data_IF_112291953219
#
_entry.id   IF_112291953219
#
_cell.length_a   1.000
_cell.length_b   1.000
_cell.length_c   1.000
_cell.angle_alpha   90.00
_cell.angle_beta   90.00
_cell.angle_gamma   90.00
#
_symmetry.space_group_name_H-M   'P 1'
#
loop_
_entity.id
_entity.type
_entity.pdbx_description
1 polymer ?
#
# COMPACT_ATOMS: atom_id res chain seq x y z
N UNK A 1 -33.61 23.13 -17.67
CA UNK A 1 -32.65 22.46 -16.65
C UNK A 1 -32.05 21.42 -16.50
N UNK A 2 -30.77 22.24 -16.74
CA UNK A 2 -29.56 21.26 -17.17
C UNK A 2 -29.30 20.25 -15.72
N UNK A 3 -29.52 18.43 -16.42
CA UNK A 3 -29.38 17.82 -14.98
C UNK A 3 -27.66 17.80 -15.08
N UNK A 4 -27.98 18.11 -14.07
CA UNK A 4 -25.71 17.77 -12.67
C UNK A 4 -25.29 16.34 -13.46
N UNK A 5 -24.31 16.01 -14.09
CA UNK A 5 -23.57 14.90 -14.61
C UNK A 5 -22.78 15.00 -13.33
N UNK A 6 -23.36 14.41 -12.14
CA UNK A 6 -22.74 13.74 -10.87
C UNK A 6 -21.50 12.79 -11.28
N UNK A 7 -20.54 13.37 -11.82
CA UNK A 7 -18.87 12.66 -12.44
C UNK A 7 -19.03 11.95 -10.82
N UNK A 8 -19.26 10.88 -10.72
CA UNK A 8 -18.03 9.74 -9.59
C UNK A 8 -17.35 10.37 -8.83
N UNK A 9 -17.58 10.62 -7.68
CA UNK A 9 -15.98 10.98 -6.75
C UNK A 9 -14.78 10.39 -7.55
N UNK A 10 -14.13 11.21 -8.10
CA UNK A 10 -12.63 10.12 -8.81
C UNK A 10 -12.19 9.40 -7.60
N UNK A 11 -12.57 8.12 -7.80
CA UNK A 11 -11.74 7.27 -6.90
C UNK A 11 -10.01 7.54 -7.20
N UNK A 12 -9.23 8.09 -6.78
CA UNK A 12 -7.86 7.89 -7.15
C UNK A 12 -7.49 6.26 -7.44
N UNK A 13 -6.50 6.34 -8.47
CA UNK A 13 -6.22 4.78 -8.24
C UNK A 13 -5.26 4.44 -7.13
N UNK A 14 -5.52 3.50 -6.69
CA UNK A 14 -4.83 2.91 -5.40
C UNK A 14 -3.70 2.83 -6.26
N UNK A 15 -2.60 2.99 -5.58
CA UNK A 15 -0.88 2.59 -5.79
C UNK A 15 -0.41 2.18 -4.22
N UNK A 16 1.06 1.29 -4.46
CA UNK A 16 1.49 0.72 -3.96
C UNK A 16 2.73 1.69 -3.21
N UNK A 17 2.93 1.92 -1.92
CA UNK A 17 3.57 2.37 -1.10
C UNK A 17 5.11 1.78 0.11
N UNK A 18 6.26 1.58 -0.18
CA UNK A 18 6.78 0.60 0.53
C UNK A 18 7.10 1.73 2.19
N UNK A 19 6.79 1.40 3.47
CA UNK A 19 7.05 2.09 4.34
C UNK A 19 8.29 1.51 5.12
N UNK A 20 8.99 2.51 5.65
CA UNK A 20 9.82 1.71 6.41
C UNK A 20 11.08 0.65 5.33
N UNK A 21 11.07 0.52 4.40
CA UNK A 21 11.59 -0.26 3.32
C UNK A 21 11.20 -1.51 3.33
N UNK A 22 10.19 -1.81 4.25
CA UNK A 22 10.10 -3.13 4.40
C UNK A 22 8.20 -3.81 4.47
N UNK A 23 7.53 -2.43 4.47
CA UNK A 23 6.05 -2.67 4.01
C UNK A 23 5.22 -1.64 3.05
N UNK A 24 4.42 -2.78 2.68
CA UNK A 24 3.55 -2.92 1.33
C UNK A 24 2.28 -2.39 1.65
N UNK A 25 1.90 -1.08 1.63
CA UNK A 25 0.41 -0.64 1.64
C UNK A 25 0.05 -0.20 0.21
N UNK A 26 -1.33 -0.79 -0.05
CA UNK A 26 -1.99 -0.07 -1.11
C UNK A 26 -2.86 1.48 -0.51
N UNK A 27 -2.30 2.62 -1.06
CA UNK A 27 -2.99 3.74 -0.94
C UNK A 27 -2.99 4.68 -2.12
N UNK A 28 -3.42 6.11 -1.67
CA UNK A 28 -3.55 7.08 -2.61
C UNK A 28 -2.18 8.08 -2.41
N UNK A 29 -2.33 7.93 -1.53
CA UNK A 29 -0.14 8.98 -1.32
C UNK A 29 0.51 8.21 -0.41
N UNK A 30 1.50 8.59 -0.34
CA UNK A 30 2.81 8.60 0.47
C UNK A 30 2.15 8.52 2.02
N UNK A 31 1.37 9.76 2.38
CA UNK A 31 0.97 10.02 3.23
C UNK A 31 0.27 9.37 3.84
N UNK A 32 -0.82 9.04 3.18
CA UNK A 32 -1.89 8.07 3.49
C UNK A 32 -1.30 6.68 3.55
N UNK A 33 -0.53 6.25 3.27
CA UNK A 33 0.43 4.59 3.46
C UNK A 33 0.95 4.99 5.03
N UNK A 34 1.40 5.62 5.48
CA UNK A 34 1.82 6.17 6.72
C UNK A 34 1.05 6.58 7.49
N UNK A 35 0.01 6.52 7.34
CA UNK A 35 -0.88 6.97 8.32
C UNK A 35 -1.59 5.57 8.39
N UNK A 36 -2.07 4.49 7.56
CA UNK A 36 -2.24 2.86 7.45
C UNK A 36 -1.17 2.48 8.55
N UNK A 37 -0.21 2.70 8.19
CA UNK A 37 1.27 2.25 9.30
C UNK A 37 0.78 2.28 10.50
N UNK A 38 0.34 3.64 11.12
CA UNK A 38 0.79 4.25 12.43
C UNK A 38 -0.65 3.16 12.63
N UNK A 39 -1.72 3.47 11.93
CA UNK A 39 -3.33 2.82 12.61
C UNK A 39 -2.96 1.15 12.99
N UNK A 40 -1.90 0.85 11.91
CA UNK A 40 -1.84 -0.75 12.23
C UNK A 40 -1.30 -1.05 13.65
N UNK A 41 0.29 -0.15 13.65
CA UNK A 41 1.15 0.06 15.30
C UNK A 41 0.59 -0.05 16.21
N UNK A 42 -1.26 0.41 16.26
CA UNK A 42 -1.31 0.47 17.46
C UNK A 42 -1.11 1.46 19.01
N UNK A 43 -0.21 1.94 18.51
CA UNK A 43 0.63 3.24 18.90
C UNK A 43 0.53 4.57 17.88
N UNK A 44 -0.24 5.32 18.12
CA UNK A 44 0.03 6.49 17.79
C UNK A 44 1.35 7.00 18.85
N UNK A 45 2.16 7.10 19.09
CA UNK A 45 3.39 7.83 19.69
C UNK A 45 3.41 9.00 19.24
N UNK A 46 2.80 10.41 19.35
CA UNK A 46 2.79 11.09 18.56
C UNK A 46 4.29 11.91 19.02
N UNK A 47 5.32 11.61 19.77
CA UNK A 47 6.46 11.62 20.40
C UNK A 47 7.68 10.93 19.11
N UNK A 48 7.05 9.86 18.50
CA UNK A 48 7.63 9.07 17.18
C UNK A 48 7.19 9.80 16.38
N UNK A 49 7.55 10.84 16.19
CA UNK A 49 7.06 11.12 14.69
C UNK A 49 8.49 10.96 13.92
N UNK A 50 8.69 9.63 13.95
CA UNK A 50 9.84 9.09 12.63
C UNK A 50 9.36 8.71 11.38
N UNK A 51 9.92 9.78 10.81
CA UNK A 51 9.57 9.48 9.72
C UNK A 51 10.03 8.47 8.85
N UNK A 52 8.77 7.56 8.94
CA UNK A 52 9.57 6.64 8.29
C UNK A 52 9.86 6.80 6.59
N UNK A 53 10.98 6.21 5.99
CA UNK A 53 11.10 6.49 4.63
C UNK A 53 9.84 5.87 3.65
N UNK A 54 9.03 6.55 2.78
CA UNK A 54 7.98 5.80 2.40
C UNK A 54 7.87 6.29 0.58
N UNK A 55 8.25 5.14 0.24
CA UNK A 55 8.96 5.18 -1.31
C UNK A 55 7.73 4.76 -2.44
N UNK A 56 7.16 5.14 -3.86
CA UNK A 56 6.51 4.83 -4.24
C UNK A 56 6.78 3.51 -4.62
N UNK A 57 6.43 2.45 -5.01
CA UNK A 57 7.05 0.99 -5.58
C UNK A 57 6.77 1.22 -7.38
N UNK A 58 8.47 1.06 -7.61
CA UNK A 58 8.59 0.52 -9.18
C UNK A 58 7.51 -0.10 -10.02
N UNK A 59 6.94 0.05 -11.06
CA UNK A 59 6.67 -0.92 -11.84
C UNK A 59 7.43 -2.58 -11.77
N UNK A 60 8.37 -2.50 -11.68
CA UNK A 60 9.82 -3.71 -11.70
C UNK A 60 9.38 -4.32 -10.55
N UNK A 61 8.85 -3.84 -9.18
CA UNK A 61 8.78 -4.08 -8.03
C UNK A 61 7.19 -4.69 -7.74
N UNK A 62 6.40 -3.70 -8.68
CA UNK A 62 5.04 -4.43 -8.69
C UNK A 62 4.85 -6.01 -9.03
N UNK A 63 5.74 -6.17 -10.22
CA UNK A 63 5.88 -7.46 -11.06
C UNK A 63 6.91 -8.35 -10.73
N UNK A 64 7.49 -7.81 -9.45
CA UNK A 64 7.91 -9.00 -8.67
C UNK A 64 7.67 -9.75 -8.08
N UNK A 65 7.69 -11.02 -7.80
CA UNK A 65 7.06 -12.48 -7.42
C UNK A 65 7.31 -12.18 -5.96
N UNK A 66 6.36 -12.49 -5.25
CA UNK A 66 6.99 -12.46 -3.51
C UNK A 66 7.23 -14.00 -2.84
N UNK A 67 8.27 -14.38 -2.50
CA UNK A 67 8.45 -15.67 -2.39
C UNK A 67 8.00 -16.33 -0.66
N UNK A 68 7.15 -17.20 -0.56
CA UNK A 68 7.14 -17.62 0.32
C UNK A 68 8.01 -17.88 1.62
N UNK A 69 7.72 -17.15 2.96
CA UNK A 69 8.83 -17.20 4.10
C UNK A 69 8.67 -18.73 4.21
N UNK A 70 8.52 -19.25 4.73
CA UNK A 70 7.49 -20.76 4.71
C UNK A 70 8.29 -21.91 3.86
N UNK A 71 8.34 -21.60 2.64
CA UNK A 71 8.18 -22.07 1.72
C UNK A 71 9.53 -21.71 0.45
N UNK A 72 10.98 -21.35 0.82
CA UNK A 72 11.75 -20.58 0.03
C UNK A 72 11.73 -21.24 -1.43
N UNK A 73 11.28 -20.72 -2.47
CA UNK A 73 11.25 -20.74 -3.63
C UNK A 73 9.90 -20.90 -4.51
N UNK A 74 8.86 -20.93 -3.99
CA UNK A 74 7.41 -20.71 -3.99
C UNK A 74 6.89 -19.15 -4.01
N UNK A 75 6.77 -19.26 -5.59
CA UNK A 75 5.97 -17.65 -5.50
C UNK A 75 4.51 -17.34 -4.68
N UNK A 76 4.25 -16.40 -4.23
CA UNK A 76 2.58 -16.59 -3.70
C UNK A 76 1.52 -15.17 -4.44
N UNK A 77 2.55 -14.43 -5.14
CA UNK A 77 2.03 -13.49 -5.67
C UNK A 77 2.64 -11.92 -5.90
N UNK A 78 2.44 -11.06 -6.74
CA UNK A 78 2.81 -9.90 -7.46
C UNK A 78 1.91 -8.73 -6.47
N UNK A 79 2.45 -7.60 -6.14
CA UNK A 79 2.15 -6.54 -5.23
C UNK A 79 0.87 -5.83 -6.32
N UNK A 80 1.44 -6.29 -7.67
CA UNK A 80 0.04 -5.94 -8.80
C UNK A 80 -0.95 -6.63 -8.64
N UNK A 81 -0.96 -7.87 -8.33
CA UNK A 81 -2.05 -8.90 -8.75
C UNK A 81 -3.04 -8.66 -6.87
N UNK A 82 -2.11 -8.39 -6.15
CA UNK A 82 -2.91 -8.20 -4.71
C UNK A 82 -3.66 -6.27 -4.79
N UNK A 83 -2.64 -5.91 -5.70
CA UNK A 83 -3.21 -4.30 -5.72
C UNK A 83 -4.47 -4.38 -6.34
N UNK A 84 -4.47 -5.36 -7.56
CA UNK A 84 -5.50 -5.17 -8.66
C UNK A 84 -7.04 -6.08 -8.05
N UNK A 85 -6.46 -6.40 -6.82
CA UNK A 85 -7.73 -7.41 -5.82
C UNK A 85 -8.38 -6.42 -4.59
N UNK A 86 -7.44 -5.27 -4.33
CA UNK A 86 -8.19 -4.37 -3.58
C UNK A 86 -8.90 -3.59 -4.10
N UNK A 87 -10.09 -3.27 -3.51
CA UNK A 87 -10.97 -1.59 -3.64
C UNK A 87 -11.18 -0.65 -2.40
N UNK A 88 -9.98 -0.99 -1.50
CA UNK A 88 -9.80 -0.15 -0.64
C UNK A 88 -8.63 -0.04 -0.27
N UNK A 89 -7.95 1.26 0.34
CA UNK A 89 -6.40 1.21 0.93
C UNK A 89 -6.46 0.53 2.11
N UNK A 90 -5.15 -0.48 2.47
CA UNK A 90 -4.18 -1.33 3.54
C UNK A 90 -3.43 -1.84 3.55
N UNK A 91 -2.81 -2.61 4.40
CA UNK A 91 -1.51 -3.26 3.93
C UNK A 91 -2.13 -4.24 3.16
N UNK A 92 -1.01 -4.63 2.66
CA UNK A 92 -0.20 -5.88 1.39
C UNK A 92 0.28 -6.87 1.70
N UNK A 93 1.15 -6.64 2.47
CA UNK A 93 2.38 -7.46 2.54
C UNK A 93 3.34 -6.39 3.48
N UNK A 94 4.04 -7.59 4.23
CA UNK A 94 5.41 -7.08 4.70
C UNK A 94 6.29 -7.84 4.83
N UNK A 95 7.91 -7.47 4.76
CA UNK A 95 8.80 -8.81 4.92
C UNK A 95 8.71 -8.82 6.59
N UNK A 96 9.21 -10.04 6.93
CA UNK A 96 9.63 -9.96 8.67
C UNK A 96 11.18 -9.89 8.55
#
# INVERSE_FOLDING_TARGET
>A
MDQLSQTPPETLPLKVFIVADHEWYAAHSAAHALELHHALSGEIDESLTVEFDVSEASETQLDTPWANEEQPGIAIGTAREWLASKTEPGWLTGTE
#
